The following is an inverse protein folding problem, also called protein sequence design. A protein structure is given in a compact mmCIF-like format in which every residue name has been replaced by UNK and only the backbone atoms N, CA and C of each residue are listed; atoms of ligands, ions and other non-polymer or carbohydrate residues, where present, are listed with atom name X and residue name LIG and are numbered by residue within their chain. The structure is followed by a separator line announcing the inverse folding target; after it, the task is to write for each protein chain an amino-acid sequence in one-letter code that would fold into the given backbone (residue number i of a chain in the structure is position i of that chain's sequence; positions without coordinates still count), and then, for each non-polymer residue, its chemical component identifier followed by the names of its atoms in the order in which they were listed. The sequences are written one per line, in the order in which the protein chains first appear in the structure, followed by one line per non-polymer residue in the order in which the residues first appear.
data_IF_410827733101
#
_entry.id   IF_410827733101
#
_cell.length_a   1.000
_cell.length_b   1.000
_cell.length_c   1.000
_cell.angle_alpha   90.00
_cell.angle_beta   90.00
_cell.angle_gamma   90.00
#
_symmetry.space_group_name_H-M   'P 1'
#
loop_
_entity.id
_entity.type
_entity.pdbx_description
1 polymer ?
#
# COMPACT_ATOMS: atom_id res chain seq x y z
N UNK A 1 48.75 -15.54 -32.57
CA UNK A 1 47.98 -15.54 -31.55
C UNK A 1 48.45 -16.65 -31.18
N UNK A 2 48.90 -16.69 -29.82
CA UNK A 2 49.08 -18.45 -29.02
C UNK A 2 47.77 -18.93 -28.65
N UNK A 3 47.64 -19.70 -28.54
CA UNK A 3 46.29 -20.69 -28.22
C UNK A 3 46.10 -20.51 -26.38
N UNK A 4 46.79 -20.15 -25.92
CA UNK A 4 46.82 -19.79 -24.07
C UNK A 4 46.61 -18.19 -24.39
N UNK A 5 46.61 -17.72 -25.28
CA UNK A 5 45.75 -15.96 -25.67
C UNK A 5 44.75 -16.19 -25.70
N UNK A 6 44.22 -16.85 -26.43
CA UNK A 6 43.25 -16.85 -27.12
C UNK A 6 42.20 -17.17 -26.38
N UNK A 7 42.62 -18.78 -25.63
CA UNK A 7 41.84 -19.37 -23.96
C UNK A 7 41.67 -18.41 -23.52
N UNK A 8 42.77 -17.64 -22.48
CA UNK A 8 42.63 -16.36 -21.94
C UNK A 8 41.29 -15.20 -21.96
N UNK A 9 41.20 -14.75 -23.31
CA UNK A 9 40.55 -13.89 -24.22
C UNK A 9 38.54 -14.53 -23.96
N UNK A 10 38.64 -15.58 -24.25
CA UNK A 10 37.62 -16.92 -24.64
C UNK A 10 37.16 -16.49 -22.79
N UNK A 11 37.95 -16.87 -22.53
CA UNK A 11 37.50 -17.19 -20.81
C UNK A 11 36.97 -15.58 -20.27
N UNK A 12 37.37 -14.52 -20.25
CA UNK A 12 37.51 -13.58 -20.26
C UNK A 12 35.99 -12.40 -20.45
N UNK A 13 35.74 -13.11 -22.10
CA UNK A 13 34.30 -12.82 -22.39
C UNK A 13 33.43 -13.87 -22.07
N UNK A 14 33.48 -14.77 -21.29
CA UNK A 14 32.78 -15.72 -20.91
C UNK A 14 32.49 -15.35 -19.59
N UNK A 15 33.04 -14.70 -18.73
CA UNK A 15 32.53 -14.52 -18.02
C UNK A 15 31.93 -12.88 -17.45
N UNK A 16 32.61 -12.11 -18.48
CA UNK A 16 31.37 -10.49 -18.81
C UNK A 16 30.20 -11.23 -19.05
N UNK A 17 30.08 -11.86 -20.24
CA UNK A 17 28.26 -12.25 -20.46
C UNK A 17 27.59 -13.21 -19.09
N UNK A 18 28.22 -13.83 -19.01
CA UNK A 18 27.48 -14.53 -17.27
C UNK A 18 27.40 -13.09 -16.72
N UNK A 19 27.86 -12.09 -16.19
CA UNK A 19 27.74 -11.10 -15.08
C UNK A 19 26.99 -10.08 -15.67
N UNK A 20 26.79 -10.06 -17.16
CA UNK A 20 25.74 -9.23 -17.41
C UNK A 20 24.07 -9.88 -17.68
N UNK A 21 24.48 -11.42 -18.33
CA UNK A 21 22.85 -12.20 -17.63
C UNK A 21 22.67 -11.99 -16.53
N UNK A 22 23.52 -12.20 -15.31
CA UNK A 22 23.27 -12.20 -13.95
C UNK A 22 22.71 -10.85 -13.23
N UNK A 23 23.00 -9.72 -13.95
CA UNK A 23 22.87 -8.16 -13.48
C UNK A 23 21.25 -8.06 -14.22
N UNK A 24 21.01 -8.57 -15.47
CA UNK A 24 19.87 -8.87 -15.88
C UNK A 24 18.82 -9.28 -15.74
N UNK A 25 19.22 -10.73 -15.10
CA UNK A 25 17.96 -10.93 -14.39
C UNK A 25 18.04 -10.90 -12.67
N UNK A 26 19.07 -10.24 -12.07
CA UNK A 26 18.75 -9.21 -10.55
C UNK A 26 18.02 -8.10 -11.05
N UNK A 27 17.87 -7.49 -12.01
CA UNK A 27 17.12 -6.41 -12.46
C UNK A 27 15.51 -6.89 -12.21
N UNK A 28 15.42 -8.32 -13.32
CA UNK A 28 14.11 -8.73 -13.50
C UNK A 28 12.88 -8.86 -12.31
N UNK A 29 14.35 -10.29 -11.14
CA UNK A 29 13.81 -9.98 -10.18
C UNK A 29 13.04 -9.07 -9.29
N UNK A 30 14.48 -8.09 -9.10
CA UNK A 30 13.78 -6.99 -8.47
C UNK A 30 12.53 -6.43 -8.76
N UNK A 31 12.10 -6.07 -10.29
CA UNK A 31 11.18 -5.67 -10.86
C UNK A 31 9.61 -6.50 -10.41
N UNK A 32 9.86 -7.24 -10.27
CA UNK A 32 8.74 -8.45 -10.41
C UNK A 32 8.67 -8.19 -8.94
N UNK A 33 9.32 -8.48 -7.49
CA UNK A 33 8.72 -8.28 -6.55
C UNK A 33 8.39 -7.07 -5.91
N UNK A 34 8.87 -5.71 -6.42
CA UNK A 34 8.30 -4.53 -6.47
C UNK A 34 6.65 -4.74 -7.17
N UNK A 35 6.59 -5.41 -8.18
CA UNK A 35 5.59 -5.54 -8.89
C UNK A 35 4.29 -6.60 -7.54
N UNK A 36 4.97 -7.49 -7.32
CA UNK A 36 3.92 -8.18 -6.12
C UNK A 36 3.59 -7.67 -4.86
N UNK A 37 4.90 -6.54 -4.73
CA UNK A 37 4.80 -5.63 -3.37
C UNK A 37 3.51 -4.52 -3.57
N UNK A 38 3.59 -4.38 -4.49
CA UNK A 38 2.36 -3.23 -5.16
C UNK A 38 1.39 -3.64 -4.83
N UNK A 39 1.22 -5.22 -5.98
CA UNK A 39 -0.72 -5.85 -5.65
C UNK A 39 -0.59 -5.90 -4.44
N UNK A 40 0.03 -6.54 -3.69
CA UNK A 40 -0.49 -7.24 -1.69
C UNK A 40 -0.11 -5.36 -1.04
N UNK A 41 -0.10 -4.86 -1.63
CA UNK A 41 -0.35 -3.48 -0.71
C UNK A 41 -1.53 -2.72 -1.38
N UNK A 42 -1.98 -2.67 -2.50
CA UNK A 42 -3.42 -2.79 -3.01
C UNK A 42 -4.63 -3.45 -2.43
N UNK A 43 -3.86 -4.47 -2.55
CA UNK A 43 -5.02 -6.06 -2.02
C UNK A 43 -5.49 -5.40 -0.17
N UNK A 44 -4.22 -5.32 0.95
CA UNK A 44 -4.61 -4.83 1.86
C UNK A 44 -5.07 -3.76 2.09
N UNK A 45 -4.97 -2.69 1.62
CA UNK A 45 -5.72 -1.09 1.51
C UNK A 45 -7.03 -1.47 1.12
N UNK A 46 -7.24 -2.03 -0.40
CA UNK A 46 -8.41 -2.43 -0.72
C UNK A 46 -9.15 -3.16 0.28
N UNK A 47 -8.90 -4.07 1.00
CA UNK A 47 -9.53 -5.05 2.33
C UNK A 47 -9.57 -3.97 3.54
N UNK A 48 -8.99 -2.99 3.80
CA UNK A 48 -9.16 -2.07 4.92
C UNK A 48 -10.38 -0.77 4.53
N UNK A 49 -10.20 -0.67 3.20
CA UNK A 49 -11.04 0.29 3.06
C UNK A 49 -12.72 -0.29 3.14
N UNK A 50 -12.10 -1.45 2.70
CA UNK A 50 -13.95 -2.33 2.80
C UNK A 50 -14.10 -2.72 4.14
N UNK A 51 -13.37 -2.75 4.96
CA UNK A 51 -13.80 -3.06 5.76
C UNK A 51 -14.48 -1.62 6.92
N UNK A 52 -14.16 -0.39 6.55
CA UNK A 52 -13.92 0.51 7.28
C UNK A 52 -15.89 1.16 6.31
N UNK A 53 -15.67 0.97 5.39
CA UNK A 53 -17.21 1.21 4.63
C UNK A 53 -18.38 0.10 5.50
N UNK A 54 -18.25 -1.29 5.82
CA UNK A 54 -18.74 -1.74 5.72
C UNK A 54 -19.31 -1.57 7.31
N UNK A 55 -18.37 -1.14 7.83
CA UNK A 55 -18.35 -1.05 9.57
C UNK A 55 -18.32 -2.66 10.61
N UNK A 56 -17.46 -3.66 9.21
CA UNK A 56 -17.22 -4.95 9.82
C UNK A 56 -18.48 -6.10 10.55
N UNK A 57 -18.31 -7.02 10.92
CA UNK A 57 -19.50 -7.66 11.62
C UNK A 57 -19.40 -7.58 12.75
N UNK A 58 -18.46 -6.63 13.79
CA UNK A 58 -18.28 -6.07 14.75
C UNK A 58 -19.67 -5.10 15.57
N UNK A 59 -20.07 -5.26 16.47
CA UNK A 59 -21.35 -4.78 17.17
C UNK A 59 -20.95 -3.86 18.64
N UNK A 60 -21.63 -2.88 18.66
CA UNK A 60 -21.12 -1.78 19.51
C UNK A 60 -19.99 -0.88 19.91
N UNK A 61 -18.91 -1.41 20.87
CA UNK A 61 -18.01 -0.56 21.11
C UNK A 61 -16.78 -0.98 20.41
N UNK A 62 -17.52 -1.85 20.01
CA UNK A 62 -15.68 -3.26 19.51
C UNK A 62 -15.58 -2.48 17.63
N UNK A 63 -17.01 -2.62 17.02
CA UNK A 63 -17.24 -1.62 16.07
C UNK A 63 -16.48 -0.05 16.01
N UNK A 64 -16.86 0.11 16.92
CA UNK A 64 -16.04 1.38 16.81
C UNK A 64 -14.88 1.83 17.01
N UNK A 65 -14.14 0.68 17.72
CA UNK A 65 -12.72 0.82 18.32
C UNK A 65 -11.92 0.15 17.27
N UNK A 66 -12.96 -1.09 16.23
CA UNK A 66 -12.01 -1.91 14.75
C UNK A 66 -12.18 -0.67 13.77
N UNK A 67 -12.94 0.55 13.57
CA UNK A 67 -13.30 1.43 12.83
C UNK A 67 -12.11 2.25 12.60
N UNK A 68 -11.86 2.45 14.07
CA UNK A 68 -10.72 3.92 14.42
C UNK A 68 -9.60 3.23 14.10
N UNK A 69 -8.94 1.80 14.29
CA UNK A 69 -8.18 1.10 14.14
C UNK A 69 -7.82 1.30 12.27
N UNK A 70 -8.99 1.35 12.01
CA UNK A 70 -8.28 0.96 10.49
C UNK A 70 -8.06 2.45 9.44
N UNK A 71 -8.84 3.64 10.33
CA UNK A 71 -8.70 4.88 9.85
C UNK A 71 -7.58 5.42 10.24
N UNK A 72 -6.92 4.70 10.99
CA UNK A 72 -5.61 5.15 11.35
C UNK A 72 -4.59 4.24 10.42
N UNK A 73 -4.88 3.10 10.46
CA UNK A 73 -3.94 2.44 9.71
C UNK A 73 -4.16 3.06 8.61
N UNK A 74 -5.18 3.47 7.68
CA UNK A 74 -4.52 4.18 6.62
C UNK A 74 -2.98 5.10 5.71
N UNK A 75 -2.94 5.26 7.30
CA UNK A 75 -1.98 6.15 7.23
C UNK A 75 -0.63 5.10 6.46
N UNK A 76 -0.35 4.15 7.15
CA UNK A 76 0.88 3.33 6.51
C UNK A 76 0.90 3.35 5.08
N UNK A 77 -0.58 3.63 3.96
CA UNK A 77 -0.21 3.23 2.68
C UNK A 77 -0.38 4.78 2.21
N UNK A 78 1.10 5.42 1.93
CA UNK A 78 1.21 6.85 1.59
C UNK A 78 1.08 7.09 0.01
N UNK A 79 1.00 5.90 -0.89
CA UNK A 79 1.39 5.83 -2.29
C UNK A 79 -0.51 5.95 -2.80
N UNK A 80 -1.54 6.11 -1.60
CA UNK A 80 -2.65 6.03 -2.06
C UNK A 80 -3.57 7.33 -1.32
N UNK A 81 -2.72 7.80 -0.82
CA UNK A 81 -2.82 9.62 -0.01
C UNK A 81 -4.50 10.03 -0.76
N UNK A 82 -3.98 10.24 -1.87
CA UNK A 82 -5.35 11.23 -2.71
C UNK A 82 -6.69 10.61 -2.76
N UNK A 83 -6.48 9.22 -3.08
CA UNK A 83 -7.55 8.32 -2.63
C UNK A 83 -7.94 8.25 -1.15
N UNK A 84 -7.13 7.81 -0.62
CA UNK A 84 -7.79 7.88 0.60
C UNK A 84 -8.61 9.48 1.38
N UNK A 85 -8.05 10.39 0.88
CA UNK A 85 -8.04 11.95 1.30
C UNK A 85 -9.63 11.48 0.90
N UNK A 86 -10.07 11.43 -0.26
CA UNK A 86 -11.24 11.24 -1.20
C UNK A 86 -12.40 10.32 -0.40
N UNK A 87 -11.80 9.35 -0.68
CA UNK A 87 -12.89 8.39 0.27
C UNK A 87 -13.09 8.62 1.56
N UNK A 88 -12.09 8.80 2.53
CA UNK A 88 -12.34 9.56 3.94
C UNK A 88 -13.59 10.71 4.11
N UNK A 89 -13.43 11.44 3.00
CA UNK A 89 -14.25 12.88 3.03
C UNK A 89 -15.77 12.64 2.48
N UNK A 90 -16.00 11.42 1.42
CA UNK A 90 -16.96 10.66 1.26
C UNK A 90 -17.59 10.14 2.46
N UNK A 91 -16.93 9.00 2.92
CA UNK A 91 -17.47 8.47 4.23
C UNK A 91 -18.19 9.62 5.81
N UNK A 92 -17.13 10.84 5.61
CA UNK A 92 -18.04 11.92 6.12
C UNK A 92 -18.96 12.23 6.08
N UNK A 93 -19.13 12.63 4.44
CA UNK A 93 -20.66 13.26 4.30
C UNK A 93 -21.61 12.01 4.37
N UNK A 94 -21.33 10.74 3.80
CA UNK A 94 -22.55 9.95 4.24
C UNK A 94 -22.84 9.27 5.49
N UNK A 95 -21.83 9.82 6.21
CA UNK A 95 -22.17 9.41 7.86
C UNK A 95 -22.94 10.39 8.65
N UNK A 96 -22.72 12.11 7.79
CA UNK A 96 -23.60 12.84 8.47
C UNK A 96 -24.94 13.03 7.98
N UNK A 97 -25.04 12.29 6.86
CA UNK A 97 -26.51 12.31 6.40
C UNK A 97 -27.21 10.46 6.63
N UNK A 98 -26.71 9.95 7.25
CA UNK A 98 -27.44 8.89 7.91
C UNK A 98 -27.99 9.10 8.93
N UNK A 99 -29.09 9.44 8.76
CA UNK A 99 -29.88 10.15 10.30
C UNK A 99 -30.81 8.88 11.03
N UNK A 100 -30.24 7.89 10.06
CA UNK A 100 -31.45 6.56 11.04
C UNK A 100 -30.74 5.40 11.42
N UNK A 101 -29.33 5.60 11.95
CA UNK A 101 -28.83 4.48 12.38
C UNK A 101 -27.12 4.75 13.39
N UNK A 102 -26.53 6.18 12.15
CA UNK A 102 -25.35 5.86 12.80
C UNK A 102 -24.96 7.13 13.65
N UNK A 103 -24.96 6.72 15.15
CA UNK A 103 -24.79 8.00 15.74
C UNK A 103 -23.34 9.03 15.29
N UNK A 104 -23.67 10.12 15.15
CA UNK A 104 -22.45 11.29 14.78
C UNK A 104 -21.68 10.90 16.02
N UNK A 105 -20.32 10.03 15.98
CA UNK A 105 -19.57 9.70 16.40
C UNK A 105 -18.21 10.99 16.87
N UNK A 106 -18.29 11.40 17.77
CA UNK A 106 -17.13 12.64 17.59
C UNK A 106 -15.79 11.98 17.44
N UNK A 107 -15.50 10.84 17.74
CA UNK A 107 -14.11 10.01 17.71
C UNK A 107 -13.84 9.93 16.39
N UNK A 108 -14.89 9.30 15.60
CA UNK A 108 -14.80 9.14 14.26
C UNK A 108 -14.69 9.91 13.44
N UNK A 109 -14.71 11.16 13.42
CA UNK A 109 -14.89 12.44 12.66
C UNK A 109 -13.53 12.96 13.14
N UNK A 110 -13.24 12.85 14.12
CA UNK A 110 -11.67 13.41 15.06
C UNK A 110 -10.77 12.22 14.32
N UNK A 111 -10.67 11.13 14.17
CA UNK A 111 -9.85 10.31 13.42
C UNK A 111 -9.55 10.46 12.16
N UNK A 112 -10.90 11.00 11.44
CA UNK A 112 -11.07 11.10 10.11
C UNK A 112 -10.03 12.58 9.98
N UNK A 113 -10.61 13.63 10.23
CA UNK A 113 -9.80 14.91 10.69
C UNK A 113 -8.42 15.03 11.09
N UNK A 114 -7.67 14.19 11.58
CA UNK A 114 -6.61 13.86 11.87
C UNK A 114 -5.98 12.88 11.01
N UNK A 115 -5.88 11.56 10.13
CA UNK A 115 -5.86 11.05 9.13
C UNK A 115 -5.79 12.19 7.90
N UNK A 116 -6.60 13.39 7.68
CA UNK A 116 -6.47 13.98 6.39
C UNK A 116 -5.77 15.04 6.81
N UNK A 117 -5.18 15.51 8.16
CA UNK A 117 -4.52 16.19 8.18
C UNK A 117 -2.90 16.41 8.20
N UNK A 118 -2.67 14.38 8.67
CA UNK A 118 -1.53 14.04 8.34
C UNK A 118 -1.13 13.66 6.82
N UNK A 119 -2.17 13.08 6.10
CA UNK A 119 -1.58 13.02 4.47
C UNK A 119 -1.46 13.96 4.11
N UNK A 120 -2.33 14.94 4.25
CA UNK A 120 -1.71 16.66 3.73
C UNK A 120 -0.55 17.31 4.02
N UNK A 121 0.76 16.59 4.94
CA UNK A 121 1.84 17.14 5.16
C UNK A 121 2.97 16.06 4.77
N UNK A 122 2.37 15.43 3.86
CA UNK A 122 3.10 14.17 2.58
C UNK A 122 2.97 14.68 1.58
#
# INVERSE_FOLDING_TARGET
MNLTALASVASIAALLVSLVSLAISAKHYVALRKKEQKQESFRVYHDLIKHISRGGDEHGSFKLVSQLAYIYELRNFPEYNKLTGELLNRLRTEWSQNDAGSPNNPALEKAIDETLAHLQKQ
#
